data_IF_243997289320
#
_entry.id   IF_243997289320
#
_cell.length_a   1.000
_cell.length_b   1.000
_cell.length_c   1.000
_cell.angle_alpha   90.00
_cell.angle_beta   90.00
_cell.angle_gamma   90.00
#
_symmetry.space_group_name_H-M   'P 1'
#
loop_
_entity.id
_entity.type
_entity.pdbx_description
1 polymer ?
#
# COMPACT_ATOMS: atom_id res chain seq x y z
N UNK A 1 9.33 -3.62 -27.67
CA UNK A 1 7.98 -4.76 -28.51
C UNK A 1 7.08 -4.92 -29.08
N UNK A 2 6.69 -5.56 -30.00
CA UNK A 2 6.18 -5.04 -31.11
C UNK A 2 4.40 -5.15 -30.33
N UNK A 3 3.73 -4.19 -30.80
CA UNK A 3 2.27 -3.81 -30.18
C UNK A 3 1.69 -5.16 -30.34
N UNK A 4 1.68 -6.25 -30.74
CA UNK A 4 0.64 -7.58 -31.03
C UNK A 4 0.99 -8.21 -29.57
N UNK A 5 2.28 -8.58 -29.83
CA UNK A 5 2.62 -8.87 -28.06
C UNK A 5 2.57 -8.23 -26.88
N UNK A 6 2.59 -7.04 -26.92
CA UNK A 6 1.75 -6.54 -25.77
C UNK A 6 0.52 -6.11 -25.80
N UNK A 7 -0.23 -6.98 -26.71
CA UNK A 7 -2.03 -6.89 -26.47
C UNK A 7 -1.98 -8.23 -26.14
N UNK A 8 -1.58 -9.33 -26.78
CA UNK A 8 -1.60 -10.20 -25.86
C UNK A 8 -1.31 -10.94 -24.78
N UNK A 9 -0.05 -10.09 -24.08
CA UNK A 9 0.59 -10.02 -22.18
C UNK A 9 -0.78 -9.49 -21.69
N UNK A 10 -1.28 -8.33 -22.19
CA UNK A 10 -2.14 -7.17 -21.62
C UNK A 10 -3.21 -8.83 -21.34
N UNK A 11 -3.92 -8.70 -22.38
CA UNK A 11 -5.08 -9.69 -22.36
C UNK A 11 -4.93 -11.02 -21.57
N UNK A 12 -3.65 -11.87 -21.18
CA UNK A 12 -3.66 -12.82 -20.28
C UNK A 12 -3.24 -12.22 -18.74
N UNK A 13 -2.57 -11.34 -19.09
CA UNK A 13 -2.69 -10.49 -17.54
C UNK A 13 -4.17 -10.21 -16.99
N UNK A 14 -5.14 -9.90 -17.95
CA UNK A 14 -6.69 -10.12 -17.33
C UNK A 14 -7.31 -11.42 -17.11
N UNK A 15 -6.75 -11.88 -18.21
CA UNK A 15 -7.32 -13.67 -17.64
C UNK A 15 -6.72 -14.08 -16.30
N UNK A 16 -5.73 -13.51 -16.15
CA UNK A 16 -4.79 -14.31 -14.89
C UNK A 16 -5.36 -13.61 -13.58
N UNK A 17 -5.62 -12.38 -13.66
CA UNK A 17 -6.16 -11.65 -12.67
C UNK A 17 -7.37 -12.36 -12.11
N UNK A 18 -8.40 -12.43 -13.08
CA UNK A 18 -9.64 -12.86 -13.15
C UNK A 18 -9.54 -14.38 -12.64
N UNK A 19 -8.58 -15.36 -13.23
CA UNK A 19 -8.78 -16.52 -12.62
C UNK A 19 -7.25 -17.16 -12.71
N UNK A 20 -7.08 -16.60 -11.29
CA UNK A 20 -5.86 -16.97 -10.59
C UNK A 20 -5.05 -18.40 -10.52
N UNK A 21 -6.10 -19.48 -11.83
CA UNK A 21 -5.66 -20.87 -11.91
C UNK A 21 -4.59 -20.44 -12.98
N UNK A 22 -4.89 -19.69 -13.83
CA UNK A 22 -4.35 -19.55 -15.29
C UNK A 22 -2.50 -19.31 -14.37
N UNK A 23 -2.70 -19.01 -13.31
CA UNK A 23 -1.04 -18.94 -12.81
C UNK A 23 -0.88 -20.15 -12.20
N UNK A 24 -0.41 -21.03 -13.45
CA UNK A 24 0.98 -22.26 -13.01
C UNK A 24 1.67 -22.06 -12.43
N UNK A 25 2.54 -21.36 -12.49
CA UNK A 25 4.07 -21.10 -11.46
C UNK A 25 3.63 -21.31 -9.69
N UNK A 26 2.13 -20.07 -9.76
CA UNK A 26 1.33 -19.59 -8.26
C UNK A 26 1.14 -21.12 -8.28
N UNK A 27 0.31 -22.03 -8.38
CA UNK A 27 -0.50 -22.64 -8.02
C UNK A 27 0.95 -24.24 -7.78
N UNK A 28 1.81 -24.51 -8.86
CA UNK A 28 2.74 -25.33 -8.20
C UNK A 28 3.83 -24.97 -6.96
N UNK A 29 3.73 -23.78 -7.23
CA UNK A 29 5.10 -23.29 -5.82
C UNK A 29 4.52 -22.85 -4.89
N UNK A 30 3.22 -23.12 -5.01
CA UNK A 30 2.07 -22.74 -3.62
C UNK A 30 1.03 -23.88 -3.19
N UNK A 31 1.29 -25.43 -3.73
CA UNK A 31 0.39 -26.43 -4.10
C UNK A 31 -0.01 -26.56 -2.11
N UNK A 32 1.08 -26.62 -1.79
CA UNK A 32 1.01 -27.46 -0.43
C UNK A 32 0.33 -26.08 1.03
N UNK A 33 0.93 -24.93 0.40
CA UNK A 33 0.31 -23.79 1.26
C UNK A 33 -1.32 -23.37 0.75
N UNK A 34 -1.37 -23.47 -0.64
CA UNK A 34 -2.78 -23.57 -0.69
C UNK A 34 -3.65 -24.19 -0.06
N UNK A 35 -3.55 -25.41 -0.08
CA UNK A 35 -4.06 -26.45 0.95
C UNK A 35 -4.13 -26.39 2.04
N UNK A 36 -2.72 -26.40 2.56
CA UNK A 36 -2.74 -26.27 4.48
C UNK A 36 -3.88 -24.99 4.68
N UNK A 37 -3.61 -23.62 4.22
CA UNK A 37 -3.69 -22.60 4.52
C UNK A 37 -5.45 -21.89 4.33
N UNK A 38 -6.04 -23.06 3.10
CA UNK A 38 -7.12 -22.56 2.53
C UNK A 38 -7.38 -21.49 2.02
N UNK A 39 -6.17 -21.38 1.37
CA UNK A 39 -6.59 -19.99 0.35
C UNK A 39 -6.45 -20.52 -1.23
N UNK A 40 -7.81 -21.74 -1.56
CA UNK A 40 -8.19 -22.47 -2.42
C UNK A 40 -10.12 -22.58 -1.82
N UNK A 41 -10.46 -21.64 -2.82
CA UNK A 41 -12.01 -21.92 -3.22
C UNK A 41 -12.01 -23.67 -3.01
N UNK A 42 -13.41 -24.15 -2.05
CA UNK A 42 -13.54 -25.47 -1.66
C UNK A 42 -14.30 -25.71 -2.99
N UNK A 43 -14.21 -27.04 -3.47
CA UNK A 43 -15.13 -27.84 -4.47
C UNK A 43 -16.23 -26.87 -4.65
N UNK A 44 -16.93 -26.88 -4.46
CA UNK A 44 -18.50 -26.29 -4.36
C UNK A 44 -18.26 -24.57 -4.90
N UNK A 45 -17.57 -24.23 -4.51
CA UNK A 45 -17.07 -22.99 -4.91
C UNK A 45 -16.03 -22.22 -6.26
N UNK A 46 -15.86 -23.66 -6.42
CA UNK A 46 -14.94 -23.59 -7.76
C UNK A 46 -14.86 -22.48 -8.82
N UNK A 47 -16.28 -22.41 -9.17
CA UNK A 47 -16.92 -21.38 -10.24
C UNK A 47 -17.20 -19.77 -9.81
N UNK A 48 -17.21 -19.90 -8.39
CA UNK A 48 -17.26 -18.18 -7.98
C UNK A 48 -16.42 -17.14 -8.47
N UNK A 49 -16.99 -15.99 -8.82
CA UNK A 49 -16.57 -14.86 -9.37
C UNK A 49 -15.69 -14.70 -8.47
N UNK A 50 -15.57 -14.81 -6.79
CA UNK A 50 -15.15 -14.17 -6.08
C UNK A 50 -13.25 -14.52 -6.05
N UNK A 51 -13.44 -15.44 -6.57
CA UNK A 51 -11.85 -16.15 -6.29
C UNK A 51 -10.63 -15.41 -7.28
N UNK A 52 -10.35 -13.98 -7.40
CA UNK A 52 -9.86 -13.57 -7.99
C UNK A 52 -7.68 -13.64 -7.39
N UNK A 53 -6.58 -13.72 -8.84
CA UNK A 53 -5.49 -13.53 -7.73
C UNK A 53 -5.19 -12.32 -6.92
N UNK A 54 -5.62 -11.13 -6.85
CA UNK A 54 -5.23 -10.72 -5.69
C UNK A 54 -5.78 -11.34 -3.91
N UNK A 55 -6.91 -11.79 -4.02
CA UNK A 55 -7.69 -12.99 -3.12
C UNK A 55 -6.64 -13.82 -2.71
N UNK A 56 -6.28 -14.74 -3.65
CA UNK A 56 -5.38 -15.77 -3.43
C UNK A 56 -4.03 -15.32 -2.21
N UNK A 57 -3.83 -13.94 -3.01
CA UNK A 57 -1.79 -13.81 -2.54
C UNK A 57 -2.27 -12.80 -1.12
N UNK A 58 -3.58 -12.05 -0.96
CA UNK A 58 -3.25 -11.72 0.45
C UNK A 58 -3.67 -12.83 1.09
N UNK A 59 -4.19 -13.58 1.17
CA UNK A 59 -4.66 -15.20 1.85
C UNK A 59 -3.18 -15.80 2.37
N UNK A 60 -2.38 -15.70 1.26
CA UNK A 60 -1.57 -16.78 1.66
C UNK A 60 -0.11 -15.95 2.75
N UNK A 61 -0.16 -14.53 1.85
CA UNK A 61 0.14 -13.66 3.23
C UNK A 61 -0.41 -13.70 4.53
N UNK A 62 -1.58 -13.18 4.80
CA UNK A 62 -2.16 -13.56 5.83
C UNK A 62 -1.44 -15.01 6.55
N UNK A 63 -1.68 -15.59 5.96
CA UNK A 63 -1.57 -17.16 6.35
C UNK A 63 0.51 -16.77 7.06
N UNK A 64 1.21 -16.76 6.37
CA UNK A 64 2.66 -16.02 6.79
C UNK A 64 2.60 -15.41 7.61
N UNK A 65 2.00 -14.72 7.93
CA UNK A 65 2.47 -13.84 8.80
C UNK A 65 1.43 -14.31 10.17
N UNK A 66 0.49 -15.39 10.06
CA UNK A 66 -0.38 -16.26 11.05
C UNK A 66 0.86 -16.96 11.98
N UNK A 67 1.34 -17.80 10.93
CA UNK A 67 2.53 -18.60 10.54
C UNK A 67 4.05 -18.82 10.11
N UNK A 68 4.46 -17.66 11.08
CA UNK A 68 5.88 -17.43 10.38
C UNK A 68 6.86 -18.68 10.11
N UNK A 69 7.54 -19.11 9.27
CA UNK A 69 8.10 -20.03 8.58
C UNK A 69 7.46 -21.22 8.27
N UNK A 70 6.24 -21.19 8.29
CA UNK A 70 5.46 -22.16 7.31
C UNK A 70 4.86 -21.96 5.65
N UNK A 71 6.16 -20.64 5.20
CA UNK A 71 5.36 -21.07 4.43
C UNK A 71 6.88 -20.87 3.52
N UNK A 72 6.72 -21.87 2.22
CA UNK A 72 8.33 -22.22 1.96
C UNK A 72 8.55 -21.31 0.61
N UNK A 73 9.90 -21.41 0.47
CA UNK A 73 10.51 -20.73 -0.53
C UNK A 73 10.10 -20.64 -1.43
N UNK A 74 9.97 -21.46 -1.91
CA UNK A 74 8.93 -21.93 -3.84
C UNK A 74 8.13 -20.96 -3.61
N UNK A 75 7.09 -21.05 -2.55
CA UNK A 75 5.78 -19.96 -2.60
C UNK A 75 6.22 -18.37 -1.98
N UNK A 76 7.27 -18.70 -1.29
CA UNK A 76 7.49 -16.89 -1.28
C UNK A 76 7.87 -16.41 -2.13
N UNK A 77 8.86 -17.08 -3.44
CA UNK A 77 9.52 -16.60 -4.45
C UNK A 77 7.99 -16.42 -5.16
N UNK A 78 6.89 -16.92 -5.62
CA UNK A 78 6.00 -16.61 -6.74
C UNK A 78 5.27 -16.11 -6.23
N UNK A 79 4.66 -15.29 -4.47
CA UNK A 79 4.25 -14.60 -4.04
C UNK A 79 4.59 -13.13 -4.89
N UNK A 80 6.26 -12.92 -4.22
CA UNK A 80 6.79 -11.87 -4.72
C UNK A 80 7.26 -11.65 -6.28
N UNK A 81 6.93 -12.90 -7.05
CA UNK A 81 6.46 -12.41 -8.47
C UNK A 81 5.66 -11.85 -8.34
N UNK A 82 4.48 -12.19 -8.36
CA UNK A 82 3.15 -12.03 -8.56
C UNK A 82 2.87 -10.80 -8.03
N UNK A 83 3.39 -10.17 -7.14
CA UNK A 83 3.38 -8.51 -6.26
C UNK A 83 4.02 -7.95 -7.12
N UNK A 84 4.94 -8.33 -7.60
CA UNK A 84 5.78 -7.71 -8.82
C UNK A 84 5.03 -7.37 -10.29
N UNK A 85 4.82 -8.43 -10.45
CA UNK A 85 3.87 -8.34 -11.88
C UNK A 85 2.57 -7.67 -11.59
N UNK A 86 1.63 -7.51 -10.63
CA UNK A 86 0.31 -6.78 -10.53
C UNK A 86 1.06 -5.04 -10.52
N UNK A 87 2.22 -4.84 -10.06
CA UNK A 87 2.72 -3.45 -10.07
C UNK A 87 3.49 -3.14 -11.06
N UNK A 88 3.61 -3.66 -12.22
CA UNK A 88 4.28 -3.62 -13.49
C UNK A 88 3.30 -3.56 -14.86
N UNK A 89 1.86 -4.57 -14.06
CA UNK A 89 0.96 -4.68 -14.98
C UNK A 89 -0.42 -4.49 -13.95
N UNK A 90 -1.19 -3.22 -14.17
CA UNK A 90 -2.36 -3.05 -13.08
C UNK A 90 -3.19 -3.88 -13.97
N UNK A 91 -3.83 -4.59 -15.28
CA UNK A 91 -4.61 -5.75 -15.15
C UNK A 91 -4.43 -6.94 -15.19
N UNK A 92 -3.72 -7.10 -13.77
CA UNK A 92 -3.46 -8.13 -12.87
C UNK A 92 -4.66 -7.91 -11.82
N UNK A 93 -5.37 -6.80 -11.86
CA UNK A 93 -6.46 -6.10 -10.78
C UNK A 93 -7.55 -6.14 -11.61
N UNK A 94 -8.21 -6.99 -11.55
CA UNK A 94 -8.99 -6.82 -11.79
C UNK A 94 -10.33 -5.65 -11.59
N UNK A 95 -10.52 -5.47 -10.25
CA UNK A 95 -10.45 -4.51 -8.97
C UNK A 95 -10.26 -3.07 -9.98
N UNK A 96 -9.47 -2.53 -10.63
CA UNK A 96 -8.68 -1.76 -11.02
C UNK A 96 -9.00 -1.70 -12.58
N UNK A 97 -9.17 -2.62 -13.39
CA UNK A 97 -9.49 -2.49 -14.30
C UNK A 97 -11.00 -2.28 -14.71
N UNK A 98 -12.40 -2.83 -14.14
CA UNK A 98 -13.65 -2.65 -13.56
C UNK A 98 -13.84 -1.17 -13.23
N UNK A 99 -13.31 -0.52 -12.37
CA UNK A 99 -13.60 0.22 -11.35
C UNK A 99 -12.37 2.03 -11.42
N UNK A 100 -11.57 1.63 -12.53
CA UNK A 100 -10.75 2.77 -12.45
C UNK A 100 -10.71 3.16 -14.42
N UNK A 101 -11.35 2.65 -15.08
CA UNK A 101 -11.43 2.73 -16.32
C UNK A 101 -11.49 3.94 -16.99
N UNK A 102 -12.34 4.91 -16.10
CA UNK A 102 -12.63 6.20 -16.63
C UNK A 102 -11.74 7.45 -16.17
N UNK A 103 -11.04 6.73 -15.12
CA UNK A 103 -9.72 7.51 -14.56
C UNK A 103 -8.73 7.25 -15.31
N UNK A 104 -8.33 6.04 -16.02
CA UNK A 104 -7.47 5.75 -16.65
C UNK A 104 -7.26 6.57 -18.15
N UNK A 105 -8.57 6.59 -18.59
CA UNK A 105 -8.81 7.03 -19.77
C UNK A 105 -8.68 8.89 -20.35
N UNK A 106 -9.60 9.26 -18.66
CA UNK A 106 -9.42 10.95 -18.72
C UNK A 106 -7.74 11.26 -18.28
N UNK A 107 -7.13 10.61 -17.77
CA UNK A 107 -6.40 11.58 -16.36
C UNK A 107 -4.81 10.53 -17.27
N UNK A 108 -4.20 9.13 -17.58
CA UNK A 108 -3.45 8.21 -17.37
C UNK A 108 -2.98 7.79 -18.59
N UNK A 109 -4.15 8.28 -19.77
CA UNK A 109 -4.05 7.52 -21.15
C UNK A 109 -5.10 8.34 -22.42
N UNK A 110 -4.54 9.54 -22.22
CA UNK A 110 -6.04 10.62 -22.29
C UNK A 110 -5.84 10.26 -24.33
N UNK A 111 -4.53 9.85 -24.72
CA UNK A 111 -4.53 9.51 -26.31
C UNK A 111 -5.03 8.16 -26.29
N UNK A 112 -4.98 7.44 -25.36
CA UNK A 112 -5.45 5.78 -25.85
C UNK A 112 -4.10 4.91 -25.39
N UNK A 113 -2.81 6.03 -25.21
CA UNK A 113 -1.61 5.59 -24.70
C UNK A 113 -1.79 4.40 -23.18
N UNK A 114 -1.87 3.45 -22.99
CA UNK A 114 -1.52 2.98 -21.94
C UNK A 114 -0.27 2.60 -21.84
N UNK A 115 0.72 2.96 -21.02
CA UNK A 115 1.48 3.23 -20.73
C UNK A 115 2.09 1.86 -19.80
N UNK A 116 3.10 0.90 -20.49
CA UNK A 116 3.91 -0.14 -19.84
C UNK A 116 4.14 0.25 -18.74
N UNK A 117 4.88 -0.71 -17.55
CA UNK A 117 6.13 -1.33 -16.73
C UNK A 117 5.40 -0.16 -15.81
N UNK A 118 4.18 -0.35 -15.26
CA UNK A 118 3.93 0.04 -13.74
C UNK A 118 3.65 1.68 -14.54
N UNK A 119 3.62 2.21 -14.69
CA UNK A 119 3.67 3.81 -15.23
C UNK A 119 1.73 4.09 -14.87
N UNK A 120 1.35 3.53 -15.51
CA UNK A 120 -0.10 3.95 -15.64
C UNK A 120 -0.48 3.39 -14.29
N UNK A 121 -0.38 2.43 -13.45
CA UNK A 121 -0.67 2.58 -11.93
C UNK A 121 0.21 3.37 -10.88
N UNK A 122 1.04 3.83 -11.42
CA UNK A 122 2.26 5.26 -10.40
C UNK A 122 1.67 6.09 -10.81
N UNK A 123 0.21 6.56 -12.30
CA UNK A 123 -0.50 7.46 -12.83
C UNK A 123 -2.03 7.35 -11.93
N UNK A 124 -2.20 6.58 -11.56
CA UNK A 124 -3.48 6.16 -10.72
C UNK A 124 -3.44 6.72 -9.12
N UNK A 125 -1.91 6.45 -8.90
CA UNK A 125 -1.40 6.59 -7.60
C UNK A 125 -1.20 8.10 -7.33
N UNK A 126 -0.63 8.40 -8.25
CA UNK A 126 -0.37 9.92 -8.22
C UNK A 126 -2.00 10.70 -8.08
N UNK A 127 -2.71 10.66 -8.95
CA UNK A 127 -3.91 10.72 -8.58
C UNK A 127 -4.85 10.46 -7.40
N UNK A 128 -4.82 9.41 -6.74
CA UNK A 128 -5.08 9.51 -5.38
C UNK A 128 -4.29 10.80 -4.15
N UNK A 129 -3.24 11.49 -4.51
CA UNK A 129 -3.16 12.55 -3.75
C UNK A 129 -4.06 13.96 -4.28
N UNK A 130 -4.38 13.77 -5.54
CA UNK A 130 -4.90 14.93 -5.86
C UNK A 130 -5.48 16.22 -5.42
N UNK A 131 -5.81 17.52 -5.43
CA UNK A 131 -6.42 18.06 -4.85
C UNK A 131 -7.61 18.64 -5.78
N UNK A 132 -7.64 19.00 -6.56
CA UNK A 132 -8.86 18.99 -7.55
C UNK A 132 -9.71 18.27 -7.76
N UNK A 133 -10.63 18.45 -7.20
CA UNK A 133 -11.91 18.12 -7.65
C UNK A 133 -12.29 16.80 -8.90
N UNK A 134 -11.93 17.86 -9.80
CA UNK A 134 -12.14 17.25 -10.99
C UNK A 134 -10.94 16.26 -11.53
N UNK A 135 -9.94 15.74 -10.67
CA UNK A 135 -9.22 15.20 -11.13
C UNK A 135 -8.67 14.14 -9.95
N UNK A 136 -10.10 14.24 -9.21
CA UNK A 136 -9.68 13.05 -7.96
C UNK A 136 -10.30 11.71 -8.46
N UNK A 137 -9.90 10.61 -7.91
CA UNK A 137 -10.50 9.38 -7.94
C UNK A 137 -11.79 9.32 -8.18
N UNK A 138 -12.36 8.17 -8.40
CA UNK A 138 -13.89 7.89 -7.47
C UNK A 138 -13.84 7.09 -6.55
N UNK A 139 -14.87 6.77 -5.51
CA UNK A 139 -14.25 6.01 -4.13
C UNK A 139 -14.16 4.45 -4.43
N UNK A 140 -14.55 3.77 -5.56
CA UNK A 140 -14.36 2.28 -6.11
C UNK A 140 -12.89 2.60 -6.97
N UNK A 141 -12.49 3.55 -7.35
CA UNK A 141 -11.36 3.52 -8.24
C UNK A 141 -10.01 3.30 -7.08
N UNK A 142 -10.03 4.17 -6.01
CA UNK A 142 -9.64 4.20 -4.64
C UNK A 142 -9.62 3.61 -3.81
N UNK A 143 -10.58 2.28 -3.58
CA UNK A 143 -10.31 1.24 -2.71
C UNK A 143 -10.01 -0.06 -3.77
N UNK A 144 -9.86 -0.03 -5.32
CA UNK A 144 -9.36 -0.68 -6.01
C UNK A 144 -7.72 -0.72 -5.84
N UNK A 145 -7.20 0.54 -5.82
CA UNK A 145 -5.88 0.85 -5.81
C UNK A 145 -5.21 0.52 -4.25
N UNK A 146 -5.98 0.61 -3.04
CA UNK A 146 -6.01 0.35 -1.64
C UNK A 146 -5.92 -1.16 -1.61
N UNK A 147 -6.67 -1.92 -2.87
CA UNK A 147 -6.71 -3.26 -2.81
C UNK A 147 -5.15 -3.71 -3.48
N UNK A 148 -4.53 -3.39 -4.36
CA UNK A 148 -2.98 -3.19 -4.94
C UNK A 148 -2.25 -3.15 -4.31
N UNK A 149 -2.38 -2.03 -3.24
CA UNK A 149 -1.24 -1.56 -2.36
C UNK A 149 -1.08 -2.01 -1.22
N UNK A 150 -2.24 -3.10 -0.89
CA UNK A 150 -1.99 -4.65 -0.07
C UNK A 150 -1.59 -5.63 -0.72
N UNK A 151 -1.96 -5.65 -1.89
CA UNK A 151 -1.37 -7.33 -2.59
C UNK A 151 -0.43 -7.23 -2.52
N UNK A 152 0.66 -5.74 -2.95
CA UNK A 152 1.97 -5.18 -3.71
C UNK A 152 2.73 -5.56 -2.05
N UNK A 153 2.52 -4.86 -1.22
CA UNK A 153 3.30 -5.10 0.28
C UNK A 153 4.31 -3.97 0.27
N UNK A 154 4.52 -2.90 -0.83
CA UNK A 154 5.37 -2.36 -0.81
C UNK A 154 6.04 -1.95 0.21
N UNK A 155 5.31 -1.74 1.15
CA UNK A 155 5.69 -1.42 2.69
C UNK A 155 6.70 -2.64 3.44
N UNK A 156 6.54 -3.37 3.19
CA UNK A 156 7.38 -4.94 3.69
C UNK A 156 8.58 -5.31 2.18
N UNK A 157 7.96 -4.80 1.33
CA UNK A 157 9.24 -5.03 0.53
C UNK A 157 9.33 -4.19 -1.06
N UNK A 158 9.86 -2.90 -1.02
CA UNK A 158 9.71 -1.53 -2.27
C UNK A 158 10.58 -2.10 -3.16
N UNK A 159 11.06 -3.56 -3.31
CA UNK A 159 11.82 -3.84 -4.66
C UNK A 159 11.06 -4.42 -5.78
N UNK A 160 9.48 -4.76 -5.29
CA UNK A 160 8.25 -5.34 -5.88
C UNK A 160 7.98 -3.91 -6.81
N UNK A 161 7.91 -2.95 -6.58
CA UNK A 161 7.72 -1.68 -7.80
C UNK A 161 9.06 -1.36 -7.84
N UNK A 162 8.88 -1.71 -9.40
CA UNK A 162 10.40 -1.17 -10.19
C UNK A 162 10.51 -0.06 -10.47
N UNK A 163 9.44 0.80 -10.22
CA UNK A 163 9.16 2.39 -11.02
C UNK A 163 10.28 3.08 -9.68
N UNK A 164 9.31 2.69 -8.62
CA UNK A 164 10.24 3.15 -6.67
C UNK A 164 11.89 2.62 -7.48
N UNK A 165 11.94 1.62 -7.45
CA UNK A 165 13.50 1.00 -7.57
C UNK A 165 14.02 1.48 -8.04
N UNK A 166 13.92 1.95 -9.53
CA UNK A 166 14.40 2.71 -10.38
C UNK A 166 14.66 4.37 -10.15
N UNK A 167 13.47 4.99 -10.26
CA UNK A 167 13.88 6.19 -9.19
C UNK A 167 14.42 6.49 -8.49
N UNK A 168 14.31 5.49 -7.52
CA UNK A 168 15.11 6.02 -6.06
C UNK A 168 17.17 5.16 -6.08
N UNK A 169 16.92 4.71 -7.06
CA UNK A 169 18.66 3.84 -7.24
C UNK A 169 19.60 4.73 -6.74
N UNK A 170 19.94 6.07 -7.20
CA UNK A 170 20.76 7.03 -6.37
C UNK A 170 20.86 6.88 -5.07
N UNK A 171 19.74 7.12 -4.50
CA UNK A 171 19.72 6.81 -2.96
C UNK A 171 20.48 5.35 -2.59
N UNK A 172 19.55 4.79 -2.98
CA UNK A 172 19.82 3.21 -2.66
C UNK A 172 20.90 2.36 -2.42
N UNK A 173 21.64 3.14 -4.00
CA UNK A 173 23.14 2.63 -4.03
C UNK A 173 24.03 3.48 -3.54
N UNK A 174 23.90 4.71 -3.14
CA UNK A 174 24.44 5.59 -2.34
C UNK A 174 24.70 6.18 -0.68
N UNK A 175 23.66 7.01 -0.75
CA UNK A 175 23.82 7.63 1.21
C UNK A 175 22.77 6.36 1.85
N UNK A 176 21.74 5.43 1.31
CA UNK A 176 20.93 4.54 1.86
C UNK A 176 21.77 3.18 2.04
N UNK A 177 22.95 2.80 1.30
CA UNK A 177 23.32 1.66 1.04
C UNK A 177 24.12 0.66 2.33
N UNK A 178 23.89 1.43 3.68
CA UNK A 178 24.01 0.72 4.81
C UNK A 178 22.83 0.28 5.55
N UNK A 179 21.89 0.83 4.51
CA UNK A 179 20.60 0.36 5.46
C UNK A 179 19.94 -1.09 4.42
N UNK A 180 20.49 -0.91 3.33
CA UNK A 180 20.23 -1.95 2.54
C UNK A 180 20.25 -3.43 2.85
N UNK A 181 20.58 -3.49 4.72
CA UNK A 181 20.45 -4.73 5.21
C UNK A 181 18.66 -5.67 5.66
N UNK A 182 17.98 -4.43 5.90
CA UNK A 182 16.46 -4.81 5.53
C UNK A 182 15.34 -3.52 4.79
N UNK A 183 14.25 -4.13 3.83
CA UNK A 183 13.53 -3.05 3.81
C UNK A 183 13.35 -1.91 4.10
N UNK A 184 12.17 -2.53 5.52
CA UNK A 184 12.06 -1.45 5.90
C UNK A 184 13.14 -0.25 6.52
N UNK A 185 14.56 -0.09 6.57
CA UNK A 185 15.63 -0.13 6.88
C UNK A 185 16.00 1.21 5.93
N UNK A 186 15.83 0.71 4.20
CA UNK A 186 15.61 1.40 3.22
C UNK A 186 14.41 2.32 3.14
N UNK A 187 13.85 2.02 3.40
CA UNK A 187 12.70 3.14 3.28
C UNK A 187 12.50 3.91 4.19
N UNK A 188 12.74 3.99 5.50
CA UNK A 188 13.24 4.43 6.23
C UNK A 188 14.39 5.77 6.54
N UNK A 189 15.12 5.23 5.37
CA UNK A 189 16.17 6.42 5.23
C UNK A 189 16.23 7.38 3.56
N UNK A 190 15.53 6.40 2.45
CA UNK A 190 14.59 7.07 2.00
C UNK A 190 13.64 8.46 2.45
N UNK A 191 12.99 7.77 3.67
CA UNK A 191 12.19 9.12 3.99
C UNK A 191 12.87 10.28 4.32
N UNK A 192 14.40 9.79 5.20
CA UNK A 192 15.27 10.93 5.89
C UNK A 192 15.61 11.80 4.55
N UNK A 193 15.85 11.41 3.64
CA UNK A 193 16.38 12.33 2.46
C UNK A 193 15.59 13.17 1.75
N UNK A 194 14.45 12.89 1.52
CA UNK A 194 13.00 13.22 0.52
C UNK A 194 13.14 14.83 0.92
N UNK A 195 13.26 15.42 1.56
CA UNK A 195 13.32 16.94 1.50
C UNK A 195 15.01 17.61 1.48
N UNK A 196 15.75 17.18 1.10
CA UNK A 196 17.07 17.35 1.41
C UNK A 196 17.71 17.19 -0.71
N UNK A 197 18.14 15.93 -0.84
CA UNK A 197 18.83 15.17 -1.96
C UNK A 197 18.25 14.38 -2.74
N UNK A 198 17.06 14.13 -2.66
CA UNK A 198 15.86 13.54 -3.51
C UNK A 198 15.51 13.58 -4.74
N UNK A 199 15.83 12.81 -6.06
CA UNK A 199 15.20 13.15 -7.67
C UNK A 199 14.05 13.21 -7.20
N UNK A 200 13.35 14.07 -8.06
CA UNK A 200 11.75 14.48 -7.85
C UNK A 200 10.94 13.67 -8.32
N UNK A 201 11.16 12.46 -9.33
CA UNK A 201 11.04 11.03 -9.82
C UNK A 201 10.50 10.24 -8.54
N UNK A 202 11.91 9.90 -7.69
CA UNK A 202 11.66 9.16 -6.17
C UNK A 202 10.80 9.71 -5.23
N UNK A 203 11.00 11.08 -5.67
CA UNK A 203 10.30 11.83 -4.26
C UNK A 203 8.64 11.72 -4.94
N UNK A 204 8.99 11.53 -5.44
CA UNK A 204 6.93 11.37 -6.19
C UNK A 204 6.67 9.66 -6.24
N UNK A 205 6.95 8.79 -6.68
CA UNK A 205 7.05 7.35 -6.05
C UNK A 205 7.20 7.03 -4.97
N UNK A 206 8.12 7.55 -3.82
CA UNK A 206 7.82 7.07 -2.67
C UNK A 206 6.72 7.73 -1.97
N UNK A 207 6.06 9.16 -2.06
CA UNK A 207 4.79 9.91 -1.78
C UNK A 207 3.72 8.99 -1.80
N UNK A 208 4.03 8.54 -3.32
CA UNK A 208 2.37 8.07 -3.73
C UNK A 208 2.48 6.35 -3.21
N UNK A 209 3.27 5.37 -2.71
CA UNK A 209 3.58 4.34 -1.79
C UNK A 209 3.39 4.97 -0.13
N UNK A 210 3.63 6.26 0.44
CA UNK A 210 3.72 6.81 1.67
C UNK A 210 2.35 6.87 2.10
N UNK A 211 1.99 7.58 0.75
CA UNK A 211 -0.02 8.37 1.12
C UNK A 211 -0.47 7.02 1.49
N UNK A 212 -0.80 5.59 1.09
CA UNK A 212 -1.17 4.68 1.71
C UNK A 212 -1.06 3.43 2.67
N UNK A 213 -0.13 3.84 3.14
CA UNK A 213 1.09 3.20 4.31
C UNK A 213 0.04 4.11 5.15
N UNK A 214 0.46 5.47 5.30
CA UNK A 214 -0.16 6.32 6.10
C UNK A 214 -1.53 6.31 6.71
N UNK A 215 -2.09 5.56 6.05
CA UNK A 215 -3.85 5.50 5.77
C UNK A 215 -4.17 4.40 6.32
N UNK A 216 -3.39 3.31 6.40
CA UNK A 216 -3.81 1.86 6.81
C UNK A 216 -2.52 1.07 7.48
N UNK A 217 -2.99 1.17 8.61
CA UNK A 217 -2.02 0.34 9.30
C UNK A 217 -1.56 -1.02 9.86
N UNK A 218 -1.88 -1.47 8.19
CA UNK A 218 -1.72 -3.05 7.46
C UNK A 218 -0.65 -2.80 6.68
N UNK A 219 -0.76 -1.76 6.50
CA UNK A 219 0.45 -1.76 5.17
C UNK A 219 1.99 -1.29 5.55
N UNK A 220 2.09 -0.71 7.12
CA UNK A 220 2.94 -0.64 7.85
C UNK A 220 3.69 -1.67 8.99
N UNK A 221 4.65 -2.37 8.01
CA UNK A 221 5.03 -3.42 8.86
C UNK A 221 5.44 -3.80 10.10
N UNK A 222 6.02 -2.42 10.05
CA UNK A 222 6.80 -2.58 11.54
C UNK A 222 5.45 -1.98 12.40
N UNK A 223 4.59 -1.21 12.05
CA UNK A 223 3.38 -0.80 13.57
C UNK A 223 2.46 -2.09 13.16
N UNK A 224 2.25 -2.85 12.04
CA UNK A 224 1.46 -3.92 12.13
C UNK A 224 2.04 -4.80 13.18
N UNK A 225 2.84 -5.33 12.98
CA UNK A 225 3.68 -6.46 13.91
C UNK A 225 3.92 -6.38 15.04
N UNK A 226 4.16 -4.61 15.28
CA UNK A 226 4.02 -4.56 16.93
C UNK A 226 2.91 -4.64 17.62
N UNK A 227 1.71 -3.86 16.70
CA UNK A 227 0.46 -3.05 17.28
C UNK A 227 -0.35 -4.24 17.11
N UNK A 228 -0.15 -5.44 16.34
CA UNK A 228 -1.45 -6.12 15.95
C UNK A 228 -2.40 -6.75 16.87
N UNK A 229 -2.14 -7.39 18.63
CA UNK A 229 -2.49 -7.76 19.48
C UNK A 229 -3.58 -6.67 20.01
N UNK A 230 -2.92 -5.27 20.25
CA UNK A 230 -3.01 -3.88 20.82
C UNK A 230 -4.12 -3.71 19.50
N UNK A 231 -4.27 -3.34 18.53
CA UNK A 231 -4.99 -2.98 17.48
C UNK A 231 -6.29 -4.32 17.64
N UNK A 232 -6.25 -5.39 17.68
CA UNK A 232 -7.76 -6.28 17.82
C UNK A 232 -7.85 -5.91 19.13
N UNK A 233 -7.52 -6.04 20.36
CA UNK A 233 -8.03 -6.12 22.15
C UNK A 233 -8.51 -4.44 22.26
N UNK A 234 -7.67 -3.66 21.85
CA UNK A 234 -8.42 -2.47 22.58
C UNK A 234 -8.31 -1.46 21.45
N UNK A 235 -9.31 -1.63 20.03
CA UNK A 235 -9.16 -1.24 19.04
C UNK A 235 -9.79 -1.51 17.57
N UNK A 236 -10.22 -2.60 18.42
CA UNK A 236 -11.37 -3.85 17.82
C UNK A 236 -10.74 -3.91 16.16
N UNK A 237 -9.66 -4.05 16.30
CA UNK A 237 -9.32 -4.51 14.60
C UNK A 237 -9.56 -5.74 14.22
N UNK A 238 -9.73 -5.98 12.79
CA UNK A 238 -9.97 -7.74 12.41
C UNK A 238 -8.50 -8.12 13.10
N UNK A 239 -8.83 -9.60 13.57
CA UNK A 239 -7.86 -10.21 13.91
C UNK A 239 -7.78 -10.68 12.27
N UNK A 240 -8.34 -11.08 11.42
CA UNK A 240 -7.96 -11.52 9.42
C UNK A 240 -7.96 -10.13 8.92
N UNK A 241 -7.01 -9.35 8.83
CA UNK A 241 -7.32 -7.95 7.92
C UNK A 241 -7.75 -8.48 6.44
N UNK A 242 -7.00 -9.39 5.88
CA UNK A 242 -7.24 -9.32 4.64
C UNK A 242 -8.36 -10.52 4.48
N UNK A 243 -9.28 -10.87 5.41
CA UNK A 243 -10.42 -11.73 5.33
C UNK A 243 -11.73 -10.93 5.12
N UNK A 244 -11.93 -10.41 3.79
CA UNK A 244 -13.08 -9.47 3.18
C UNK A 244 -14.45 -10.90 3.64
N UNK A 245 -14.95 -10.97 4.58
CA UNK A 245 -16.12 -11.75 4.72
C UNK A 245 -16.31 -10.70 4.33
N UNK A 246 -17.30 -11.18 3.28
CA UNK A 246 -18.97 -10.84 2.52
C UNK A 246 -19.29 -9.99 4.22
N UNK A 247 -19.88 -8.74 3.52
CA UNK A 247 -20.46 -8.40 5.34
C UNK A 247 -19.82 -6.96 5.94
N UNK A 248 -18.69 -6.05 5.03
CA UNK A 248 -18.81 -4.38 5.48
C UNK A 248 -18.84 -3.52 4.66
N UNK A 249 -20.49 -2.98 4.42
CA UNK A 249 -20.56 -1.80 3.83
C UNK A 249 -20.18 -0.91 4.94
N UNK A 250 -19.34 -0.98 5.21
CA UNK A 250 -18.74 0.29 6.20
C UNK A 250 -17.31 0.94 5.47
N UNK A 251 -17.13 2.26 6.57
CA UNK A 251 -15.87 2.62 6.06
C UNK A 251 -14.72 1.37 6.80
N UNK A 252 -13.69 1.83 5.86
CA UNK A 252 -12.31 1.06 6.14
C UNK A 252 -11.97 1.45 7.76
N UNK A 253 -11.51 0.13 8.25
CA UNK A 253 -11.66 -0.02 9.63
C UNK A 253 -9.80 0.82 10.07
N UNK A 254 -9.09 0.86 8.43
CA UNK A 254 -7.61 1.05 8.61
C UNK A 254 -7.07 2.76 9.42
N UNK A 255 -8.19 3.69 9.01
CA UNK A 255 -8.02 5.00 9.53
C UNK A 255 -8.37 5.20 10.83
N UNK A 256 -9.89 4.30 11.12
CA UNK A 256 -10.04 4.38 12.72
C UNK A 256 -9.48 3.95 13.67
N UNK A 257 -8.81 2.49 13.51
CA UNK A 257 -7.50 1.48 13.95
C UNK A 257 -6.49 2.80 14.51
N UNK A 258 -6.27 3.60 13.43
CA UNK A 258 -4.67 4.83 13.73
C UNK A 258 -5.21 5.20 14.64
N UNK A 259 -6.23 6.17 14.26
CA UNK A 259 -6.43 6.68 14.78
C UNK A 259 -6.84 6.44 16.93
N UNK A 260 -7.65 5.57 16.73
CA UNK A 260 -7.31 4.76 18.34
C UNK A 260 -6.23 4.34 19.04
N UNK A 261 -5.22 3.55 18.16
CA UNK A 261 -3.62 3.08 18.06
C UNK A 261 -2.81 4.72 18.82
N UNK A 262 -3.29 5.53 18.22
CA UNK A 262 -2.37 7.05 18.49
C UNK A 262 -2.89 7.59 19.51
N UNK A 263 -4.52 7.79 20.13
CA UNK A 263 -4.71 7.93 21.32
C UNK A 263 -4.06 6.81 22.71
N UNK A 264 -4.23 5.67 22.32
CA UNK A 264 -4.19 4.59 22.96
C UNK A 264 -2.26 4.69 23.60
N UNK A 265 -1.52 5.23 22.61
CA UNK A 265 0.05 5.41 22.96
C UNK A 265 0.25 6.34 23.60
N UNK A 266 -0.80 7.00 24.20
CA UNK A 266 -0.77 7.77 25.44
C UNK A 266 -1.77 7.99 26.43
N UNK A 267 -2.20 7.09 26.48
CA UNK A 267 -3.17 6.53 27.43
C UNK A 267 -2.63 5.67 29.00
N UNK A 268 -2.55 6.70 30.20
CA UNK A 268 -1.28 6.30 31.17
C UNK A 268 -2.77 5.60 31.90
N UNK A 269 -3.50 5.20 31.73
CA UNK A 269 -4.46 4.25 32.66
C UNK A 269 -4.96 2.60 31.76
N UNK A 270 -4.82 2.64 29.82
CA UNK A 270 -4.74 1.52 29.68
C UNK A 270 -3.52 1.81 28.49
N UNK A 271 -2.62 1.84 29.18
CA UNK A 271 -1.37 1.99 28.08
C UNK A 271 -1.28 0.51 26.79
N UNK A 272 -0.76 1.05 25.84
CA UNK A 272 -0.51 0.07 24.87
C UNK A 272 1.06 -0.85 25.53
N UNK A 273 1.08 -2.06 24.59
CA UNK A 273 2.80 -2.55 24.93
C UNK A 273 3.46 -1.52 24.88
N UNK A 274 4.59 -1.98 25.33
CA UNK A 274 5.80 -0.59 24.73
C UNK A 274 6.48 -0.86 23.34
N UNK A 275 6.51 -1.91 22.63
CA UNK A 275 6.72 -2.24 21.55
C UNK A 275 6.11 -1.30 20.18
N UNK A 276 4.48 -1.46 20.42
CA UNK A 276 3.56 -0.76 19.79
C UNK A 276 3.19 0.66 19.99
N UNK A 277 3.42 0.74 21.62
CA UNK A 277 3.46 2.40 21.58
C UNK A 277 4.89 3.12 21.26
N UNK A 278 6.41 2.36 21.39
CA UNK A 278 7.59 3.13 20.17
C UNK A 278 6.88 3.35 18.48
N UNK A 279 6.65 2.51 18.34
CA UNK A 279 5.88 2.08 16.75
C UNK A 279 5.15 3.20 16.53
N UNK A 280 3.84 3.23 17.18
CA UNK A 280 3.04 4.47 17.25
C UNK A 280 3.87 5.98 16.84
N UNK A 281 4.47 5.76 18.05
CA UNK A 281 5.31 6.83 17.98
C UNK A 281 6.33 7.61 16.90
N UNK A 282 6.85 6.59 16.28
CA UNK A 282 8.27 6.42 15.62
C UNK A 282 7.05 7.10 14.28
N UNK A 283 5.70 6.31 13.66
CA UNK A 283 5.06 6.45 13.04
C UNK A 283 4.40 7.61 12.77
N UNK A 284 4.17 8.25 13.87
CA UNK A 284 3.58 9.44 14.17
C UNK A 284 4.62 10.71 13.82
N UNK A 285 6.09 10.88 14.48
CA UNK A 285 7.13 11.38 14.20
C UNK A 285 7.62 11.53 13.00
N UNK A 286 7.71 9.88 12.06
CA UNK A 286 8.03 10.21 10.38
C UNK A 286 7.13 10.78 9.87
N UNK A 287 5.93 10.51 9.52
CA UNK A 287 4.49 10.89 9.16
C UNK A 287 4.42 12.45 9.50
N UNK A 288 4.60 13.11 10.82
CA UNK A 288 4.62 14.71 11.17
C UNK A 288 5.23 15.86 10.57
N UNK A 289 6.56 14.70 9.36
CA UNK A 289 7.15 15.97 8.49
C UNK A 289 6.23 16.40 7.61
N UNK A 290 5.42 15.53 6.77
CA UNK A 290 4.53 16.28 5.67
C UNK A 290 3.13 16.38 5.78
N UNK A 291 2.78 17.43 5.30
CA UNK A 291 0.75 17.20 5.84
C UNK A 291 -0.12 15.90 5.32
N UNK A 292 0.43 15.73 4.14
CA UNK A 292 0.02 14.70 3.15
C UNK A 292 0.04 13.14 4.09
N UNK A 293 0.98 13.47 4.56
CA UNK A 293 1.10 11.76 5.05
C UNK A 293 0.35 11.64 6.62
N UNK A 294 -0.75 12.67 7.37
CA UNK A 294 -1.13 12.88 8.22
C UNK A 294 -2.85 13.08 7.63
N UNK A 295 -3.35 12.06 7.78
CA UNK A 295 -4.92 11.57 7.05
C UNK A 295 -5.60 12.52 7.92
N UNK A 296 -5.78 12.77 9.15
CA UNK A 296 -6.81 13.56 9.87
C UNK A 296 -6.40 15.02 9.79
N UNK A 297 -5.32 15.41 10.12
CA UNK A 297 -4.83 16.88 9.37
C UNK A 297 -5.09 17.08 8.04
N UNK A 298 -4.48 16.41 6.83
CA UNK A 298 -4.57 16.80 5.89
C UNK A 298 -6.10 16.29 5.42
N UNK A 299 -7.22 15.97 6.21
CA UNK A 299 -8.60 16.12 5.79
C UNK A 299 -9.60 17.48 6.59
N UNK A 300 -9.04 17.66 7.93
CA UNK A 300 -9.98 18.84 8.35
C UNK A 300 -8.73 19.83 8.30
N UNK A 301 -7.67 19.72 7.89
CA UNK A 301 -6.91 20.93 8.06
C UNK A 301 -6.36 21.62 6.36
N UNK A 302 -7.04 20.89 5.53
CA UNK A 302 -6.78 21.05 4.02
C UNK A 302 -6.97 22.60 3.39
N UNK A 303 -7.87 22.92 3.63
CA UNK A 303 -8.04 24.37 2.38
C UNK A 303 -7.32 25.59 3.83
N UNK A 304 -7.58 25.30 4.92
CA UNK A 304 -7.09 26.30 6.13
C UNK A 304 -5.26 26.41 5.28
N UNK A 305 -4.99 25.23 5.52
CA UNK A 305 -3.39 25.04 4.84
C UNK A 305 -2.87 25.71 3.95
N UNK A 306 -3.74 25.88 2.74
CA UNK A 306 -3.66 26.94 1.61
C UNK A 306 -3.44 28.40 1.91
N UNK A 307 -4.41 28.24 2.79
CA UNK A 307 -4.85 30.02 2.98
C UNK A 307 -3.74 30.57 4.15
N UNK A 308 -2.95 29.90 4.91
CA UNK A 308 -1.82 30.22 6.48
C UNK A 308 -0.82 29.58 5.76
N UNK A 309 -0.38 28.98 5.09
CA UNK A 309 0.92 28.19 4.72
C UNK A 309 1.53 28.70 2.88
N UNK A 310 0.88 29.42 2.79
CA UNK A 310 1.24 29.69 1.08
C UNK A 310 2.54 30.28 0.61
N UNK A 311 3.45 30.68 1.73
CA UNK A 311 4.66 31.08 1.37
C UNK A 311 5.64 29.95 2.14
N UNK A 312 4.77 29.41 3.22
CA UNK A 312 5.85 28.25 3.77
C UNK A 312 5.83 27.01 4.05
N UNK A 313 5.91 26.59 2.78
CA UNK A 313 5.64 25.19 2.26
C UNK A 313 6.98 24.14 2.52
N UNK A 314 8.12 24.94 3.43
CA UNK A 314 9.00 23.95 3.42
C UNK A 314 9.17 22.76 4.35
N UNK A 315 9.58 21.98 4.56
CA UNK A 315 9.21 20.65 5.60
C UNK A 315 9.87 21.17 7.01
N UNK A 316 9.35 20.88 7.92
CA UNK A 316 9.54 21.10 9.52
C UNK A 316 9.39 22.97 9.80
N UNK A 317 8.68 24.23 8.57
CA UNK A 317 8.66 25.08 9.22
C UNK A 317 7.35 25.24 10.37
N UNK A 318 7.45 26.48 10.97
CA UNK A 318 6.73 26.64 11.69
C UNK A 318 5.06 26.54 12.29
N UNK A 319 4.72 26.32 10.54
CA UNK A 319 3.32 26.28 10.45
C UNK A 319 2.93 25.26 10.72
N UNK A 320 3.64 23.61 10.38
CA UNK A 320 3.17 22.62 10.19
C UNK A 320 3.55 21.83 11.96
N UNK A 321 4.58 22.74 12.51
CA UNK A 321 4.86 22.00 13.84
C UNK A 321 4.14 22.78 14.62
N UNK A 322 3.23 23.52 14.52
CA UNK A 322 2.40 24.38 15.09
C UNK A 322 0.76 23.84 15.21
N UNK A 323 0.50 23.42 14.25
CA UNK A 323 -0.56 22.64 14.09
C UNK A 323 -0.70 21.18 14.30
N UNK A 324 0.58 20.55 14.47
CA UNK A 324 1.11 19.70 15.27
C UNK A 324 1.06 19.65 16.47
N UNK A 325 1.21 20.60 17.37
CA UNK A 325 1.41 20.91 18.74
C UNK A 325 -0.04 21.31 18.92
N UNK A 326 -1.03 21.82 18.11
CA UNK A 326 -2.27 22.49 18.60
C UNK A 326 -3.08 21.04 18.44
N UNK A 327 -2.99 20.08 18.03
CA UNK A 327 -3.50 19.09 17.81
C UNK A 327 -3.24 17.81 18.62
N UNK A 328 -2.40 17.54 19.06
CA UNK A 328 -1.76 16.31 19.85
C UNK A 328 -1.20 16.93 21.17
N UNK A 329 -1.67 18.09 22.06
CA UNK A 329 -1.21 17.94 23.39
C UNK A 329 -2.21 19.32 23.94
#
# INVERSE_FOLDING_TARGET
MEPECSKLLAERANMMGQNYRLSHPLLSGCATELKEFSCAPSALFSGSPNFHLSWVLLCLENAAYANPGKMSEKCQHEVISHRKMMMSEFRLSPEVVLTCGREIDLFCSPKGDIEAEGRTLHCLLSHAQERNENQKLGPQCMQALQTVMKVADVGSNYKVDEVLYASCKTLIDGPCAMDAQSEANTLSCLMKHMDFDMPKDCEQRLLEVQYFISRDWTLDPELYSACHEDAVSKCSASANWHQQLNQQQGPDPGPMVLACLYRAAYNDQNPLKPECAASVRHALRTRAARVNLMPDIESSCREALSEYCSNDVKPMQVCILKIFFFFFF
#
